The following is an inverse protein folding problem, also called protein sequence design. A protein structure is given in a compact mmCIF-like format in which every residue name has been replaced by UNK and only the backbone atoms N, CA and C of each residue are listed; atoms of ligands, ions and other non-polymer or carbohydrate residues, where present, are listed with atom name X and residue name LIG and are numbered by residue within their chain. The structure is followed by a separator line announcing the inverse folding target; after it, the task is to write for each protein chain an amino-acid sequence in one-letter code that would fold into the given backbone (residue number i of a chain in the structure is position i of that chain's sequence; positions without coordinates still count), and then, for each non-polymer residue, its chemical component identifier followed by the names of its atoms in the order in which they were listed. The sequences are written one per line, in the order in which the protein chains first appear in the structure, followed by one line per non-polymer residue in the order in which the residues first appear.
data_IF_337567903817
#
_entry.id   IF_337567903817
#
_cell.length_a   1.000
_cell.length_b   1.000
_cell.length_c   1.000
_cell.angle_alpha   90.00
_cell.angle_beta   90.00
_cell.angle_gamma   90.00
#
_symmetry.space_group_name_H-M   'P 1'
#
loop_
_entity.id
_entity.type
_entity.pdbx_description
1 polymer ?
#
# COMPACT_ATOMS: atom_id res chain seq x y z
N UNK A 1 -59.71 -11.27 -9.08
CA UNK A 1 -59.62 -11.75 -7.11
C UNK A 1 -57.75 -11.28 -7.11
N UNK A 2 -57.52 -10.63 -6.30
CA UNK A 2 -55.87 -11.30 -5.58
C UNK A 2 -55.31 -10.42 -6.96
N UNK A 3 -54.45 -9.22 -6.76
CA UNK A 3 -53.77 -8.51 -5.75
C UNK A 3 -52.28 -9.15 -5.58
N UNK A 4 -51.06 -8.98 -5.22
CA UNK A 4 -49.55 -9.18 -5.21
C UNK A 4 -48.84 -10.35 -6.51
N UNK A 5 -47.55 -9.75 -6.62
CA UNK A 5 -46.24 -9.27 -5.62
C UNK A 5 -45.99 -8.53 -6.86
N UNK A 6 -44.51 -8.44 -6.56
CA UNK A 6 -43.61 -7.10 -6.45
C UNK A 6 -42.36 -6.92 -7.20
N UNK A 7 -41.81 -5.68 -7.92
CA UNK A 7 -41.00 -4.80 -7.65
C UNK A 7 -39.24 -5.47 -7.07
N UNK A 8 -38.63 -5.45 -8.47
CA UNK A 8 -36.96 -5.24 -8.32
C UNK A 8 -36.73 -4.47 -9.07
N UNK A 9 -36.90 -3.78 -10.33
CA UNK A 9 -36.80 -2.94 -11.29
C UNK A 9 -36.02 -1.80 -11.37
N UNK A 10 -36.40 -0.88 -10.35
CA UNK A 10 -36.29 0.42 -10.84
C UNK A 10 -35.77 1.32 -9.38
N UNK A 11 -34.83 1.38 -9.13
CA UNK A 11 -33.51 2.20 -7.95
C UNK A 11 -32.60 2.79 -8.48
N UNK A 12 -32.07 2.69 -9.61
CA UNK A 12 -31.16 2.77 -10.05
C UNK A 12 -30.67 3.99 -11.03
N UNK A 13 -31.69 4.82 -11.47
CA UNK A 13 -31.48 5.65 -12.14
C UNK A 13 -32.09 6.70 -12.33
N UNK A 14 -32.63 7.35 -11.24
CA UNK A 14 -33.43 9.07 -10.51
C UNK A 14 -32.36 9.98 -10.00
N UNK A 15 -31.87 9.76 -9.64
CA UNK A 15 -30.36 10.65 -8.94
C UNK A 15 -29.48 11.80 -10.09
N UNK A 16 -29.38 11.09 -11.35
CA UNK A 16 -28.84 11.95 -12.16
C UNK A 16 -29.14 13.39 -12.82
N UNK A 17 -30.65 13.38 -12.69
CA UNK A 17 -30.92 14.25 -14.07
C UNK A 17 -31.55 15.69 -13.34
N UNK A 18 -31.22 15.76 -12.14
CA UNK A 18 -31.99 17.40 -11.96
C UNK A 18 -30.96 18.02 -10.96
N UNK A 19 -29.38 18.42 -11.86
CA UNK A 19 -28.35 19.21 -11.10
C UNK A 19 -28.74 20.71 -11.93
N UNK A 20 -29.07 20.71 -12.83
CA UNK A 20 -28.52 22.09 -14.08
C UNK A 20 -29.06 23.25 -13.74
N UNK A 21 -30.15 23.40 -12.92
CA UNK A 21 -30.75 24.80 -12.81
C UNK A 21 -31.36 25.25 -10.86
N UNK A 22 -30.05 24.76 -10.12
CA UNK A 22 -30.52 25.31 -8.48
C UNK A 22 -29.69 26.74 -8.67
N UNK A 23 -30.21 27.26 -8.27
CA UNK A 23 -29.69 28.72 -7.74
C UNK A 23 -29.27 28.46 -6.05
N UNK A 24 -28.09 29.22 -5.48
CA UNK A 24 -27.72 29.34 -4.38
C UNK A 24 -27.93 28.42 -3.20
N UNK A 25 -29.28 29.04 -2.78
CA UNK A 25 -29.97 28.40 -2.04
C UNK A 25 -30.57 26.60 -1.83
N UNK A 26 -30.56 26.56 -2.98
CA UNK A 26 -31.31 25.23 -3.52
C UNK A 26 -29.86 24.17 -2.85
N UNK A 27 -28.69 24.46 -3.44
CA UNK A 27 -27.71 23.08 -2.44
C UNK A 27 -27.92 23.04 -1.25
N UNK A 28 -28.32 24.19 -0.60
CA UNK A 28 -28.67 23.57 0.65
C UNK A 28 -30.05 22.03 1.26
N UNK A 29 -30.58 22.19 -0.01
CA UNK A 29 -31.84 20.84 -0.23
C UNK A 29 -31.03 19.72 -1.04
N UNK A 30 -29.67 19.44 -1.14
CA UNK A 30 -29.22 18.26 -2.37
C UNK A 30 -28.69 17.20 -0.79
N UNK A 31 -27.90 18.26 0.43
CA UNK A 31 -27.81 17.56 1.60
C UNK A 31 -28.75 16.90 2.06
N UNK A 32 -30.29 17.10 2.32
CA UNK A 32 -31.04 16.42 3.28
C UNK A 32 -31.59 14.94 1.70
N UNK A 33 -31.31 14.45 1.42
CA UNK A 33 -31.36 13.11 0.49
C UNK A 33 -30.43 12.40 1.28
N UNK A 34 -29.36 12.78 1.47
CA UNK A 34 -28.33 11.66 1.62
C UNK A 34 -27.64 11.57 3.29
N UNK A 35 -28.48 12.77 3.95
CA UNK A 35 -28.39 12.93 5.48
C UNK A 35 -27.11 13.50 6.16
N UNK A 36 -26.16 14.11 5.11
CA UNK A 36 -24.95 14.65 5.44
C UNK A 36 -24.78 15.61 6.52
N UNK A 37 -24.91 16.78 5.86
CA UNK A 37 -25.13 18.26 6.55
C UNK A 37 -25.41 18.26 7.57
N UNK A 38 -26.11 17.47 9.19
CA UNK A 38 -27.03 17.52 10.13
C UNK A 38 -26.32 16.53 10.80
N UNK A 39 -25.12 16.06 11.06
CA UNK A 39 -24.40 15.34 12.01
C UNK A 39 -22.84 15.90 12.11
N UNK A 40 -22.19 16.48 13.32
CA UNK A 40 -21.17 16.60 13.02
C UNK A 40 -20.25 14.51 12.93
N UNK A 41 -20.94 14.18 12.59
CA UNK A 41 -20.53 12.61 12.15
C UNK A 41 -20.05 11.91 10.85
N UNK A 42 -20.57 12.86 9.84
CA UNK A 42 -19.93 12.57 8.32
C UNK A 42 -18.99 12.33 8.53
N UNK A 43 -17.85 13.24 9.02
CA UNK A 43 -16.39 12.60 8.99
C UNK A 43 -16.16 11.43 9.32
N UNK A 44 -16.68 10.88 11.07
CA UNK A 44 -17.08 9.62 11.26
C UNK A 44 -17.16 8.83 10.59
N UNK A 45 -18.25 8.60 9.57
CA UNK A 45 -18.78 8.09 8.71
C UNK A 45 -17.85 7.48 7.56
N UNK A 46 -17.20 8.90 7.04
CA UNK A 46 -15.47 8.47 6.31
C UNK A 46 -14.73 7.90 6.74
N UNK A 47 -14.28 8.17 8.36
CA UNK A 47 -13.23 6.87 8.90
C UNK A 47 -13.39 6.34 8.83
N UNK A 48 -14.60 5.81 9.48
CA UNK A 48 -14.95 4.01 9.34
C UNK A 48 -15.28 3.52 8.23
N UNK A 49 -15.46 4.06 7.11
CA UNK A 49 -15.63 3.47 5.67
C UNK A 49 -14.09 3.22 4.95
N UNK A 50 -13.35 3.98 5.40
CA UNK A 50 -11.64 3.91 4.81
C UNK A 50 -10.93 2.96 5.57
N UNK A 51 -11.29 3.25 7.18
CA UNK A 51 -10.79 1.79 8.34
C UNK A 51 -10.78 0.68 7.60
N UNK A 52 -12.26 0.66 7.22
CA UNK A 52 -12.91 -0.59 6.71
C UNK A 52 -11.34 -1.84 5.69
N UNK A 53 -11.08 0.09 5.21
CA UNK A 53 -9.70 -0.91 3.77
C UNK A 53 -8.66 -1.25 4.51
N UNK A 54 -8.61 -1.44 6.22
CA UNK A 54 -7.51 -1.57 6.95
C UNK A 54 -6.10 -0.97 6.66
N UNK A 55 -5.43 -1.68 5.06
CA UNK A 55 -4.06 -1.61 4.67
C UNK A 55 -4.38 -0.79 3.42
N UNK A 56 -3.79 0.59 3.33
CA UNK A 56 -3.83 1.18 1.62
C UNK A 56 -2.82 1.05 0.67
N UNK A 57 -2.70 0.08 0.00
CA UNK A 57 -1.62 -0.31 -0.62
C UNK A 57 -1.33 0.98 -2.04
N UNK A 58 0.16 1.80 -1.59
CA UNK A 58 -0.04 2.61 -2.34
C UNK A 58 1.17 2.65 -3.60
N UNK A 59 2.12 1.86 -3.28
CA UNK A 59 2.90 1.12 -4.13
C UNK A 59 3.48 -0.02 -4.02
N UNK A 60 3.91 -0.58 -5.62
CA UNK A 60 4.38 -1.63 -5.62
C UNK A 60 5.89 -2.25 -6.34
N UNK A 61 6.77 -2.42 -5.47
CA UNK A 61 8.04 -2.43 -5.77
C UNK A 61 8.46 -3.78 -6.44
N UNK A 62 9.09 -3.92 -7.72
CA UNK A 62 10.50 -5.15 -7.87
C UNK A 62 11.71 -4.88 -7.68
N UNK A 63 12.06 -5.96 -6.50
CA UNK A 63 13.61 -5.71 -6.86
C UNK A 63 14.62 -7.13 -7.47
N UNK A 64 15.23 -7.07 -7.26
CA UNK A 64 16.09 -7.88 -8.15
C UNK A 64 17.49 -7.76 -7.05
N UNK A 65 17.75 -8.71 -6.15
CA UNK A 65 19.30 -8.83 -5.82
C UNK A 65 20.20 -10.05 -5.85
N UNK A 66 21.39 -9.55 -5.85
CA UNK A 66 22.57 -10.72 -5.67
C UNK A 66 22.83 -10.86 -4.16
N UNK A 67 22.62 -12.20 -3.59
CA UNK A 67 22.69 -12.79 -2.43
C UNK A 67 23.71 -14.05 -2.46
N UNK A 68 25.10 -13.32 -1.72
CA UNK A 68 26.31 -14.35 -2.13
C UNK A 68 26.72 -14.63 -0.63
N UNK A 69 26.72 -16.07 -0.68
CA UNK A 69 27.44 -16.68 0.40
C UNK A 69 29.07 -17.41 -0.03
N UNK A 70 29.84 -17.61 0.63
CA UNK A 70 31.49 -18.39 0.42
C UNK A 70 31.79 -18.89 1.64
N UNK A 71 32.59 -20.02 1.84
CA UNK A 71 33.00 -21.31 2.95
C UNK A 71 34.65 -21.24 2.34
N UNK A 72 35.19 -21.60 3.26
CA UNK A 72 36.41 -21.50 3.03
C UNK A 72 36.45 -23.51 4.01
N UNK A 73 37.61 -23.99 3.12
CA UNK A 73 37.62 -25.37 3.38
C UNK A 73 38.71 -25.68 3.63
N UNK A 74 39.46 -26.42 5.24
CA UNK A 74 40.26 -25.64 5.60
C UNK A 74 41.04 -27.28 6.00
N UNK A 75 42.19 -27.07 5.15
CA UNK A 75 43.12 -28.31 6.18
C UNK A 75 44.37 -28.29 7.00
N UNK A 76 43.64 -28.18 8.37
CA UNK A 76 44.43 -28.35 9.58
C UNK A 76 44.17 -26.56 9.76
N UNK A 77 45.61 -25.59 9.90
CA UNK A 77 45.43 -23.98 9.38
C UNK A 77 45.38 -23.73 8.61
N UNK A 78 45.42 -24.12 6.74
CA UNK A 78 45.21 -23.89 6.16
C UNK A 78 44.33 -23.77 5.20
N UNK A 79 44.12 -22.74 4.67
CA UNK A 79 42.85 -22.75 3.49
C UNK A 79 43.16 -23.55 2.00
N UNK A 80 42.28 -24.58 2.03
CA UNK A 80 43.08 -25.02 0.62
C UNK A 80 42.03 -24.78 -0.19
N UNK A 81 40.60 -23.99 -0.50
CA UNK A 81 39.91 -23.81 -1.14
C UNK A 81 38.76 -22.92 -0.62
N UNK A 82 37.84 -22.20 -1.61
CA UNK A 82 37.47 -21.18 -1.26
C UNK A 82 36.19 -21.24 -2.46
N UNK A 83 34.46 -21.93 -1.87
CA UNK A 83 33.38 -22.32 -2.55
C UNK A 83 32.90 -21.28 -2.02
N UNK A 84 32.22 -20.50 -3.71
CA UNK A 84 31.20 -19.28 -3.26
C UNK A 84 30.22 -19.48 -4.23
N UNK A 85 28.99 -18.93 -3.44
CA UNK A 85 27.70 -19.27 -4.49
C UNK A 85 26.66 -17.97 -4.14
N UNK A 86 26.25 -17.68 -5.36
CA UNK A 86 25.71 -16.35 -5.54
C UNK A 86 24.17 -16.95 -6.23
N UNK A 87 23.10 -16.13 -5.27
CA UNK A 87 21.85 -16.25 -6.08
C UNK A 87 21.23 -14.75 -6.61
N UNK A 88 20.74 -14.96 -7.37
CA UNK A 88 20.51 -13.38 -8.06
C UNK A 88 18.43 -14.07 -7.84
N UNK A 89 18.08 -13.43 -6.77
CA UNK A 89 16.80 -13.31 -6.63
C UNK A 89 16.05 -12.12 -6.74
N UNK A 90 14.91 -12.18 -7.27
CA UNK A 90 13.38 -11.39 -8.15
C UNK A 90 12.50 -11.38 -6.66
N UNK A 91 12.14 -10.26 -6.16
CA UNK A 91 11.24 -9.96 -5.29
C UNK A 91 10.24 -8.82 -5.82
N UNK A 92 8.99 -9.43 -4.71
CA UNK A 92 8.03 -7.84 -4.76
C UNK A 92 7.97 -7.05 -3.33
N UNK A 93 7.67 -5.97 -3.14
CA UNK A 93 7.93 -5.21 -2.22
C UNK A 93 6.41 -4.68 -2.04
N UNK A 94 5.45 -4.86 -1.57
CA UNK A 94 4.20 -4.01 -1.05
C UNK A 94 4.47 -2.89 -0.11
N UNK A 95 4.51 -1.65 0.06
CA UNK A 95 4.34 -0.40 0.68
C UNK A 95 3.13 -0.13 1.00
N UNK A 96 2.67 0.01 2.51
CA UNK A 96 1.29 0.50 2.73
C UNK A 96 1.32 1.38 3.97
N UNK A 97 -0.13 1.92 3.75
CA UNK A 97 -0.42 2.95 4.70
C UNK A 97 -1.49 2.06 5.56
N UNK A 98 -1.73 1.90 7.10
CA UNK A 98 -2.43 1.26 7.76
C UNK A 98 -3.29 2.37 8.16
N UNK A 99 -4.62 1.95 7.75
CA UNK A 99 -5.61 3.56 7.66
C UNK A 99 -6.11 3.03 9.20
N UNK A 100 -6.09 1.52 9.65
CA UNK A 100 -6.71 1.73 11.45
C UNK A 100 -6.32 2.34 12.24
N UNK A 101 -5.07 2.85 11.77
CA UNK A 101 -4.20 4.03 12.92
C UNK A 101 -4.77 5.09 12.78
N UNK A 102 -5.34 5.75 11.81
CA UNK A 102 -6.26 6.99 12.06
C UNK A 102 -7.18 7.31 12.17
N UNK A 103 -7.06 8.34 13.38
CA UNK A 103 -8.28 8.93 14.01
C UNK A 103 -8.80 9.96 13.48
N UNK A 104 -10.09 10.60 14.23
CA UNK A 104 -11.04 11.47 13.96
C UNK A 104 -10.11 12.93 14.35
N UNK A 105 -8.98 13.37 15.25
CA UNK A 105 -8.12 14.24 15.18
C UNK A 105 -6.83 14.10 14.53
N UNK A 106 -6.86 13.69 13.36
CA UNK A 106 -5.90 13.17 11.98
C UNK A 106 -6.68 13.96 11.16
N UNK A 107 -8.15 14.49 11.12
CA UNK A 107 -8.68 15.03 10.13
C UNK A 107 -9.36 16.64 10.57
N UNK A 108 -8.83 17.32 9.73
CA UNK A 108 -9.03 18.71 10.27
C UNK A 108 -9.93 19.46 9.09
N UNK A 109 -11.14 19.78 8.95
CA UNK A 109 -12.08 20.41 8.01
C UNK A 109 -12.35 21.78 8.65
N UNK A 110 -11.75 22.56 7.48
CA UNK A 110 -11.69 24.04 7.58
C UNK A 110 -12.53 25.41 6.93
N UNK A 111 -13.41 25.09 7.32
CA UNK A 111 -14.75 25.62 6.81
C UNK A 111 -14.74 27.05 5.46
N UNK A 112 -14.25 27.63 6.35
CA UNK A 112 -13.82 28.98 5.13
C UNK A 112 -12.99 28.91 4.12
N UNK A 113 -11.85 27.65 3.96
CA UNK A 113 -11.39 27.92 2.72
C UNK A 113 -11.88 26.46 2.32
N UNK A 114 -12.60 25.87 2.44
CA UNK A 114 -13.56 24.43 2.46
C UNK A 114 -11.79 23.18 2.21
N UNK A 115 -10.96 23.13 3.10
CA UNK A 115 -9.87 22.57 3.08
C UNK A 115 -10.06 21.33 3.86
N UNK A 116 -9.69 20.13 3.63
CA UNK A 116 -9.13 18.91 4.56
C UNK A 116 -8.28 18.98 4.78
N UNK A 117 -7.44 18.96 5.80
CA UNK A 117 -6.26 18.83 6.74
C UNK A 117 -6.06 17.02 6.94
N UNK A 118 -5.27 16.14 6.54
CA UNK A 118 -5.37 14.74 6.29
C UNK A 118 -3.47 14.70 6.68
N UNK A 119 -3.71 14.01 8.26
CA UNK A 119 -2.80 13.53 8.63
C UNK A 119 -2.34 12.43 8.56
N UNK A 120 -1.61 11.35 7.92
CA UNK A 120 -1.41 10.25 7.35
C UNK A 120 -0.72 9.48 8.31
N UNK A 121 -1.10 8.65 8.62
CA UNK A 121 0.16 7.50 9.35
C UNK A 121 1.22 7.22 8.25
N UNK A 122 2.39 6.81 9.11
CA UNK A 122 3.66 6.42 8.09
C UNK A 122 3.50 5.71 6.94
N UNK A 123 4.26 5.36 5.45
CA UNK A 123 4.00 4.08 4.83
C UNK A 123 5.04 3.19 5.67
N UNK A 124 4.49 1.98 5.75
CA UNK A 124 5.64 0.87 5.72
C UNK A 124 5.96 -0.22 5.11
N UNK A 125 7.30 -0.60 4.29
CA UNK A 125 6.91 -1.85 3.52
C UNK A 125 7.00 -3.13 3.58
N UNK A 126 5.99 -4.11 3.47
CA UNK A 126 5.82 -5.55 3.90
C UNK A 126 7.10 -5.99 3.74
N UNK A 127 6.98 -7.63 3.84
CA UNK A 127 8.47 -8.37 3.71
C UNK A 127 7.78 -8.64 2.51
N UNK A 128 9.37 -8.87 1.93
CA UNK A 128 9.61 -8.72 0.56
C UNK A 128 9.05 -10.49 -0.08
N UNK A 129 7.97 -10.54 -0.91
CA UNK A 129 7.90 -11.75 -1.68
C UNK A 129 8.32 -12.08 -2.66
N UNK A 130 9.66 -12.98 -2.05
CA UNK A 130 10.78 -13.47 -2.74
C UNK A 130 10.57 -14.60 -3.80
N UNK A 131 10.87 -14.50 -4.88
CA UNK A 131 10.05 -15.45 -6.13
C UNK A 131 11.48 -16.59 -6.58
N UNK A 132 11.75 -17.48 -5.22
CA UNK A 132 12.59 -18.46 -5.16
C UNK A 132 12.40 -19.73 -6.49
N UNK A 133 11.12 -19.70 -6.99
CA UNK A 133 11.10 -20.07 -8.34
C UNK A 133 12.10 -19.31 -9.48
N UNK A 134 12.06 -18.57 -9.50
CA UNK A 134 12.56 -17.58 -10.87
C UNK A 134 14.25 -17.81 -10.04
N UNK A 135 14.84 -17.68 -9.03
CA UNK A 135 16.31 -17.56 -8.20
C UNK A 135 16.95 -18.38 -9.70
N UNK A 136 18.12 -17.44 -10.24
CA UNK A 136 19.54 -17.74 -10.41
C UNK A 136 20.54 -17.85 -9.85
N UNK A 137 21.11 -19.10 -9.88
CA UNK A 137 21.92 -19.54 -9.02
C UNK A 137 23.43 -19.74 -9.63
N UNK A 138 24.68 -18.78 -9.30
CA UNK A 138 25.75 -19.01 -9.63
C UNK A 138 26.66 -19.73 -8.66
N UNK A 139 27.81 -20.86 -8.84
CA UNK A 139 28.52 -21.28 -8.06
C UNK A 139 30.01 -21.34 -8.58
N UNK A 140 30.70 -20.64 -8.16
CA UNK A 140 32.18 -20.26 -8.08
C UNK A 140 32.85 -21.97 -8.40
N UNK A 141 32.65 -22.89 -9.10
CA UNK A 141 32.77 -24.41 -8.49
C UNK A 141 34.39 -24.95 -9.18
N UNK A 142 35.34 -24.50 -7.79
CA UNK A 142 36.32 -26.03 -7.96
C UNK A 142 35.70 -27.31 -8.12
N UNK A 143 36.50 -28.18 -8.45
CA UNK A 143 36.20 -29.72 -8.93
C UNK A 143 35.67 -30.55 -7.44
N UNK A 144 36.03 -29.60 -6.15
CA UNK A 144 35.06 -30.47 -5.02
C UNK A 144 33.72 -30.14 -4.64
N UNK A 145 33.17 -29.19 -5.29
CA UNK A 145 31.67 -28.86 -4.91
C UNK A 145 30.79 -30.16 -4.70
N UNK A 146 30.73 -30.73 -5.69
CA UNK A 146 29.72 -32.10 -5.70
C UNK A 146 29.78 -33.00 -5.04
N UNK A 147 30.76 -33.25 -4.08
CA UNK A 147 31.61 -34.44 -3.55
C UNK A 147 31.54 -33.95 -1.65
N UNK A 148 31.10 -32.51 -1.17
CA UNK A 148 31.47 -32.06 -0.25
C UNK A 148 30.27 -31.39 0.62
N UNK A 149 28.97 -31.56 -0.35
CA UNK A 149 27.99 -31.03 0.27
C UNK A 149 27.82 -29.04 0.65
N UNK A 150 29.07 -29.07 0.49
CA UNK A 150 29.03 -27.42 0.53
C UNK A 150 28.18 -26.47 -0.11
N UNK A 151 27.69 -26.56 -1.56
CA UNK A 151 26.53 -26.10 -2.14
C UNK A 151 25.36 -25.70 -1.39
N UNK A 152 24.67 -27.44 -0.65
CA UNK A 152 23.84 -26.97 0.22
C UNK A 152 23.43 -26.42 1.21
N UNK A 153 24.96 -26.28 1.92
CA UNK A 153 25.33 -25.24 2.96
C UNK A 153 25.08 -23.61 2.52
N UNK A 154 25.61 -23.33 1.56
CA UNK A 154 25.76 -22.33 0.76
C UNK A 154 24.45 -21.45 0.28
N UNK A 155 23.86 -22.51 -0.23
CA UNK A 155 22.16 -22.43 -0.71
C UNK A 155 21.90 -21.93 0.65
N UNK A 156 21.74 -23.01 1.20
CA UNK A 156 20.87 -22.47 3.06
C UNK A 156 21.31 -20.94 3.26
N UNK A 157 22.74 -20.66 3.69
CA UNK A 157 22.79 -19.65 4.41
C UNK A 157 22.70 -18.43 2.72
N UNK A 158 22.44 -18.58 2.06
CA UNK A 158 21.66 -17.50 1.04
C UNK A 158 20.26 -17.23 1.20
N UNK A 159 19.64 -18.43 1.22
CA UNK A 159 18.12 -17.92 1.85
C UNK A 159 17.75 -17.22 2.96
N UNK A 160 18.43 -17.39 3.85
CA UNK A 160 18.61 -17.09 5.54
C UNK A 160 19.13 -15.78 4.94
N UNK A 161 19.89 -15.21 4.44
CA UNK A 161 20.36 -13.91 3.89
C UNK A 161 19.62 -12.90 3.37
N UNK A 162 18.82 -13.67 2.53
CA UNK A 162 17.52 -12.61 1.82
C UNK A 162 17.06 -11.91 1.97
N UNK A 163 15.91 -12.34 2.98
CA UNK A 163 15.06 -11.36 3.77
C UNK A 163 15.46 -10.41 4.25
N UNK A 164 16.41 -10.11 4.92
CA UNK A 164 17.38 -9.08 5.50
C UNK A 164 18.04 -7.98 4.70
N UNK A 165 18.66 -8.29 3.40
CA UNK A 165 19.04 -7.65 2.30
C UNK A 165 17.65 -6.81 1.66
N UNK A 166 16.17 -7.73 1.46
CA UNK A 166 15.64 -7.17 0.76
C UNK A 166 14.77 -6.22 1.64
N UNK A 167 15.12 -6.41 2.90
CA UNK A 167 14.19 -5.68 4.08
C UNK A 167 15.37 -4.11 4.35
N UNK A 168 15.97 -4.28 4.22
CA UNK A 168 17.43 -3.28 3.82
C UNK A 168 17.21 -2.33 2.88
N UNK A 169 16.91 -3.04 1.22
CA UNK A 169 16.68 -2.16 0.31
C UNK A 169 15.42 -1.92 0.26
N UNK A 170 14.47 -2.02 0.94
CA UNK A 170 13.04 -1.88 1.38
C UNK A 170 12.59 -0.59 1.79
N UNK A 171 14.20 -0.45 2.54
CA UNK A 171 14.05 0.55 3.59
C UNK A 171 15.00 1.53 2.67
N UNK A 172 15.25 1.78 1.85
CA UNK A 172 15.84 2.74 1.12
C UNK A 172 15.08 4.13 1.21
N UNK A 173 15.92 5.12 1.02
CA UNK A 173 15.35 6.45 0.95
C UNK A 173 14.01 7.16 0.04
N UNK A 174 14.67 6.34 -0.82
CA UNK A 174 13.96 6.96 -2.08
C UNK A 174 12.89 6.17 -2.32
N UNK A 175 13.12 4.70 -2.36
CA UNK A 175 11.47 3.77 -1.95
C UNK A 175 10.40 4.33 -1.45
N UNK A 176 11.01 4.09 -0.10
CA UNK A 176 9.94 5.43 0.96
C UNK A 176 9.74 6.90 0.47
N UNK A 177 10.41 7.99 -0.20
CA UNK A 177 10.23 8.36 -0.22
C UNK A 177 8.91 8.72 -2.06
N UNK A 178 9.32 7.84 -3.09
CA UNK A 178 8.52 7.57 -3.88
C UNK A 178 7.03 6.89 -3.03
N UNK A 179 6.67 5.96 -2.09
CA UNK A 179 5.87 5.55 -1.48
C UNK A 179 5.11 6.26 -0.72
N UNK A 180 5.66 7.59 -0.26
CA UNK A 180 5.22 8.47 0.33
C UNK A 180 4.39 9.37 -0.15
N UNK A 181 5.13 9.83 -1.36
CA UNK A 181 4.13 10.65 -2.43
C UNK A 181 3.06 9.99 -2.85
N UNK A 182 2.93 8.82 -3.22
CA UNK A 182 2.38 8.09 -3.71
C UNK A 182 0.75 7.73 -2.78
N UNK A 183 0.85 7.55 -1.07
CA UNK A 183 -0.22 8.00 -0.44
C UNK A 183 -0.56 9.29 -0.42
N UNK A 184 0.20 10.01 -0.58
CA UNK A 184 -0.58 11.65 -0.01
C UNK A 184 -1.39 11.38 -1.72
N UNK A 185 -1.11 11.22 -2.87
CA UNK A 185 -2.05 11.44 -4.03
C UNK A 185 -3.23 10.29 -3.36
N UNK A 186 -3.02 8.94 -3.55
CA UNK A 186 -4.05 8.27 -3.42
C UNK A 186 -4.72 8.68 -2.34
N UNK A 187 -4.64 9.42 -0.96
CA UNK A 187 -5.38 9.64 0.04
C UNK A 187 -6.34 10.90 -0.74
N UNK A 188 -5.50 12.21 -1.20
CA UNK A 188 -6.09 13.43 -1.36
C UNK A 188 -7.31 12.99 -2.20
N UNK A 189 -7.11 11.74 -3.71
CA UNK A 189 -8.45 11.84 -4.33
C UNK A 189 -9.02 11.12 -3.21
N UNK A 190 -9.22 9.65 -2.68
CA UNK A 190 -10.14 9.14 -1.60
C UNK A 190 -11.15 9.63 -0.83
N UNK A 191 -10.41 11.07 -0.11
CA UNK A 191 -11.21 11.73 1.03
C UNK A 191 -12.08 12.83 -0.41
N UNK A 192 -11.28 13.66 -1.48
CA UNK A 192 -12.03 14.09 -2.13
C UNK A 192 -13.43 13.73 -2.86
N UNK A 193 -13.46 12.75 -3.41
CA UNK A 193 -14.56 12.39 -3.70
C UNK A 193 -15.84 12.14 -2.84
N UNK A 194 -16.15 11.84 -1.79
CA UNK A 194 -16.89 11.79 -1.36
C UNK A 194 -17.30 13.48 -0.78
N UNK A 195 -16.46 14.41 -0.89
CA UNK A 195 -16.32 15.80 0.06
C UNK A 195 -17.26 16.51 -1.63
N UNK A 196 -16.71 16.21 -2.70
CA UNK A 196 -17.73 16.97 -3.74
C UNK A 196 -18.92 16.25 -4.10
N UNK A 197 -19.21 14.60 -4.04
CA UNK A 197 -20.52 14.37 -3.81
C UNK A 197 -21.64 14.82 -2.51
N UNK A 198 -20.90 15.42 -1.67
CA UNK A 198 -21.61 16.03 -0.36
C UNK A 198 -21.78 17.44 -0.62
N UNK A 199 -21.36 18.01 -1.72
CA UNK A 199 -22.08 19.38 -2.04
C UNK A 199 -20.75 20.34 -2.25
N UNK A 200 -19.60 19.95 -1.41
CA UNK A 200 -18.40 20.75 -1.52
C UNK A 200 -17.67 20.93 -2.78
N UNK A 201 -18.02 21.20 -3.69
CA UNK A 201 -17.06 21.23 -4.92
C UNK A 201 -15.90 21.73 -5.45
N UNK A 202 -15.29 22.93 -4.21
CA UNK A 202 -14.36 23.46 -4.36
C UNK A 202 -13.66 22.90 -3.39
N UNK A 203 -14.44 21.98 -2.81
CA UNK A 203 -12.83 21.14 -1.48
C UNK A 203 -11.71 20.97 -1.99
N UNK A 204 -10.50 21.42 -0.98
CA UNK A 204 -9.15 20.99 -1.20
C UNK A 204 -9.04 19.70 0.04
N UNK A 205 -8.41 18.55 -0.73
CA UNK A 205 -7.29 17.93 0.34
C UNK A 205 -6.00 18.16 0.42
N UNK A 206 -5.70 18.44 1.77
CA UNK A 206 -3.76 18.20 1.62
C UNK A 206 -3.34 16.94 2.65
N UNK A 207 -2.92 16.36 2.52
CA UNK A 207 -2.39 14.83 2.79
C UNK A 207 -0.62 15.22 3.50
N UNK A 208 -0.78 15.69 5.04
CA UNK A 208 0.78 15.63 5.40
C UNK A 208 0.72 14.19 6.49
N UNK A 209 2.03 14.00 6.76
CA UNK A 209 2.51 12.93 7.37
C UNK A 209 3.05 13.69 8.98
#
# INVERSE_FOLDING_TARGET
MKRLLSIIGALALIGVALGLAAGPERRQQACISIGLCERPDFLGAMLVSVQKQQKLLVLTARLVLPVSSARDTTFGSITVATTRQTAILPATVNYVVDLSALKSSDLNWDRETETLRVQRPPVRPMPASIDWGQAQTFEDSGWQTALTGVSANLKRDNEQKAPGQFAAQAGAKDLLAMADHAADQALETSFRMPLVAAGFTDAKVIVSR
#
